data_IF_545828882709
#
_entry.id   IF_545828882709
#
_cell.length_a   1.000
_cell.length_b   1.000
_cell.length_c   1.000
_cell.angle_alpha   90.00
_cell.angle_beta   90.00
_cell.angle_gamma   90.00
#
_symmetry.space_group_name_H-M   'P 1'
#
loop_
_entity.id
_entity.type
_entity.pdbx_description
1 polymer ?
#
# COMPACT_ATOMS: atom_id res chain seq x y z
N UNK A 1 -9.94 -42.02 1.50
CA UNK A 1 -11.05 -42.22 0.72
C UNK A 1 -12.00 -41.56 0.22
N UNK A 2 -12.55 -41.28 -0.83
CA UNK A 2 -13.23 -40.32 -1.38
C UNK A 2 -14.47 -40.71 -0.95
N UNK A 3 -15.50 -40.21 -0.41
CA UNK A 3 -16.96 -40.65 -0.36
C UNK A 3 -17.55 -40.70 -2.24
N UNK A 4 -18.23 -42.14 -2.23
CA UNK A 4 -18.75 -41.85 -3.59
C UNK A 4 -20.13 -40.49 -4.07
N UNK A 5 -19.89 -40.05 -4.74
CA UNK A 5 -20.43 -38.65 -5.34
C UNK A 5 -19.92 -37.59 -4.38
N UNK A 6 -19.33 -37.50 -3.46
CA UNK A 6 -18.23 -36.19 -3.42
C UNK A 6 -17.31 -35.13 -4.97
N UNK A 7 -18.02 -34.40 -5.20
CA UNK A 7 -18.02 -33.93 -6.44
C UNK A 7 -16.75 -32.68 -6.43
N UNK A 8 -16.49 -32.52 -4.86
CA UNK A 8 -15.69 -31.18 -4.55
C UNK A 8 -15.32 -31.39 -3.41
N UNK A 9 -13.82 -31.37 -3.09
CA UNK A 9 -13.14 -31.20 -1.23
C UNK A 9 -13.09 -29.69 -0.95
N UNK A 10 -13.04 -29.74 0.21
CA UNK A 10 -13.09 -28.22 0.89
C UNK A 10 -11.34 -27.76 0.37
N UNK A 11 -10.84 -28.65 1.12
CA UNK A 11 -9.35 -28.21 0.41
C UNK A 11 -9.13 -27.58 -0.62
N UNK A 12 -9.56 -28.54 -1.99
CA UNK A 12 -9.31 -28.30 -3.11
C UNK A 12 -9.79 -27.04 -3.98
N UNK A 13 -10.74 -26.48 -3.34
CA UNK A 13 -11.00 -24.67 -3.49
C UNK A 13 -10.37 -23.55 -2.97
N UNK A 14 -9.85 -23.85 -1.93
CA UNK A 14 -8.75 -23.12 -1.55
C UNK A 14 -7.36 -23.57 -2.14
N UNK A 15 -6.91 -24.48 -2.37
CA UNK A 15 -5.33 -24.74 -3.18
C UNK A 15 -6.14 -23.71 -4.81
N UNK A 16 -7.21 -24.12 -5.19
CA UNK A 16 -7.41 -23.36 -6.51
C UNK A 16 -6.90 -21.57 -6.46
N UNK A 17 -8.04 -20.93 -5.37
CA UNK A 17 -7.55 -19.63 -5.05
C UNK A 17 -6.50 -19.33 -4.15
N UNK A 18 -5.39 -20.11 -3.70
CA UNK A 18 -3.85 -20.04 -3.50
C UNK A 18 -3.30 -19.87 -4.40
N UNK A 19 -3.38 -20.71 -5.51
CA UNK A 19 -2.89 -20.71 -6.36
C UNK A 19 -2.89 -19.34 -7.38
N UNK A 20 -4.17 -19.11 -7.91
CA UNK A 20 -4.84 -17.66 -8.46
C UNK A 20 -4.20 -16.49 -8.21
N UNK A 21 -4.65 -16.70 -6.59
CA UNK A 21 -3.79 -15.38 -5.54
C UNK A 21 -2.31 -14.76 -5.68
N UNK A 22 -1.67 -16.39 -6.04
CA UNK A 22 -0.08 -15.97 -6.76
C UNK A 22 -0.08 -15.41 -7.60
N UNK A 23 -0.65 -15.45 -8.47
CA UNK A 23 -0.86 -14.85 -9.95
C UNK A 23 -1.04 -15.73 -10.98
N UNK A 24 -1.41 -16.44 -11.17
CA UNK A 24 -1.24 -18.11 -11.89
C UNK A 24 -2.19 -17.73 -12.57
N UNK A 25 -2.75 -17.78 -14.23
CA UNK A 25 -3.46 -17.96 -15.33
C UNK A 25 -4.49 -18.92 -14.61
N UNK A 26 -5.54 -19.02 -15.54
CA UNK A 26 -6.75 -20.52 -15.24
C UNK A 26 -5.65 -21.60 -15.79
N UNK A 27 -4.92 -21.34 -16.93
CA UNK A 27 -4.33 -22.18 -18.05
C UNK A 27 -3.34 -22.79 -16.86
N UNK A 28 -2.45 -21.73 -16.37
CA UNK A 28 -1.21 -22.35 -15.44
C UNK A 28 -2.21 -23.15 -14.34
N UNK A 29 -3.17 -22.83 -13.93
CA UNK A 29 -3.66 -23.22 -12.48
C UNK A 29 -4.09 -24.74 -13.05
N UNK A 30 -4.61 -25.20 -14.06
CA UNK A 30 -5.17 -26.65 -15.05
C UNK A 30 -3.70 -27.33 -15.30
N UNK A 31 -2.74 -26.74 -15.59
CA UNK A 31 -1.63 -27.54 -16.19
C UNK A 31 -0.86 -27.98 -14.29
N UNK A 32 -1.27 -27.25 -13.38
CA UNK A 32 -0.45 -27.21 -12.63
C UNK A 32 -1.09 -28.60 -11.78
N UNK A 33 -2.32 -28.87 -11.31
CA UNK A 33 -3.21 -29.49 -10.78
C UNK A 33 -3.48 -31.14 -11.91
N UNK A 34 -3.03 -30.64 -12.99
CA UNK A 34 -3.15 -32.17 -13.90
C UNK A 34 -1.71 -32.81 -13.77
N UNK A 35 -0.58 -31.87 -13.88
CA UNK A 35 0.77 -32.74 -13.62
C UNK A 35 1.06 -33.16 -12.06
N UNK A 36 0.36 -32.19 -10.74
CA UNK A 36 0.59 -32.53 -9.69
C UNK A 36 -0.58 -33.72 -9.07
N UNK A 37 -1.36 -33.62 -9.35
CA UNK A 37 -2.78 -34.29 -8.91
C UNK A 37 -3.42 -35.54 -10.20
N UNK A 38 -3.07 -35.54 -11.19
CA UNK A 38 -3.66 -36.30 -12.15
C UNK A 38 -4.98 -36.01 -12.78
N UNK A 39 -5.53 -34.34 -12.26
CA UNK A 39 -6.58 -34.28 -12.41
C UNK A 39 -7.04 -32.96 -13.17
N UNK A 40 -7.88 -33.41 -14.33
CA UNK A 40 -8.55 -32.70 -15.65
C UNK A 40 -9.50 -31.66 -14.63
N UNK A 41 -9.32 -30.68 -14.66
CA UNK A 41 -10.30 -29.56 -14.41
C UNK A 41 -10.37 -28.49 -15.57
N UNK A 42 -12.26 -28.10 -15.25
CA UNK A 42 -12.72 -27.25 -16.68
C UNK A 42 -12.15 -25.78 -16.12
N UNK A 43 -11.91 -25.02 -16.93
CA UNK A 43 -11.92 -23.66 -17.14
C UNK A 43 -12.81 -22.59 -15.98
N UNK A 44 -14.08 -23.33 -16.66
CA UNK A 44 -15.55 -22.64 -15.86
C UNK A 44 -15.50 -22.79 -14.90
N UNK A 45 -14.89 -24.23 -14.01
CA UNK A 45 -14.88 -24.61 -12.65
C UNK A 45 -13.74 -23.74 -11.91
N UNK A 46 -13.05 -23.21 -12.46
CA UNK A 46 -11.51 -22.46 -11.27
C UNK A 46 -12.15 -21.12 -11.70
N UNK A 47 -13.11 -20.71 -12.53
CA UNK A 47 -13.84 -19.22 -13.02
C UNK A 47 -14.58 -19.72 -11.55
N UNK A 48 -15.78 -20.72 -11.52
CA UNK A 48 -16.68 -20.39 -10.77
C UNK A 48 -16.34 -20.17 -9.08
N UNK A 49 -14.72 -20.94 -8.88
CA UNK A 49 -14.69 -20.64 -7.45
C UNK A 49 -13.69 -20.26 -7.34
N UNK A 50 -13.31 -18.74 -8.50
CA UNK A 50 -12.66 -17.36 -7.79
C UNK A 50 -13.77 -16.72 -8.04
N UNK A 51 -15.06 -16.58 -8.50
CA UNK A 51 -16.12 -15.62 -8.80
C UNK A 51 -16.82 -15.72 -7.13
N UNK A 52 -16.72 -17.41 -6.68
CA UNK A 52 -17.64 -17.36 -5.40
C UNK A 52 -16.57 -16.54 -4.17
N UNK A 53 -14.78 -16.42 -4.31
CA UNK A 53 -14.46 -15.47 -3.18
C UNK A 53 -14.79 -13.90 -3.16
N UNK A 54 -15.47 -13.52 -4.39
CA UNK A 54 -16.19 -12.40 -4.98
C UNK A 54 -17.19 -11.96 -3.50
N UNK A 55 -17.98 -12.64 -3.23
CA UNK A 55 -18.81 -12.11 -2.41
C UNK A 55 -18.57 -12.38 -0.75
N UNK A 56 -17.27 -12.89 -0.62
CA UNK A 56 -16.13 -12.91 0.84
C UNK A 56 -15.33 -11.81 0.46
N UNK A 57 -15.26 -11.34 -0.42
CA UNK A 57 -13.96 -10.12 -0.94
C UNK A 57 -15.36 -9.00 0.36
N UNK A 58 -15.94 -8.78 -0.61
CA UNK A 58 -16.90 -7.85 -0.33
C UNK A 58 -17.68 -7.61 1.30
N UNK A 59 -17.78 -8.89 1.78
CA UNK A 59 -18.38 -8.98 3.21
C UNK A 59 -17.04 -8.27 3.72
N UNK A 60 -15.93 -9.11 3.54
CA UNK A 60 -14.95 -8.54 4.19
C UNK A 60 -14.22 -6.97 4.02
N UNK A 61 -14.49 -6.05 2.53
CA UNK A 61 -14.58 -5.01 2.75
C UNK A 61 -15.79 -3.95 3.21
N UNK A 62 -16.90 -4.68 3.12
CA UNK A 62 -17.71 -3.60 4.09
C UNK A 62 -18.02 -3.82 5.40
N UNK A 63 -17.02 -4.81 6.12
CA UNK A 63 -16.72 -5.09 7.82
C UNK A 63 -16.79 -3.77 9.07
N UNK A 64 -17.48 -4.44 9.74
CA UNK A 64 -17.06 -3.13 10.38
C UNK A 64 -15.90 -2.70 11.24
N UNK A 65 -15.63 -1.52 11.08
CA UNK A 65 -13.76 -1.66 12.12
C UNK A 65 -13.77 -0.88 13.24
N UNK A 66 -13.00 -0.47 13.68
CA UNK A 66 -12.68 -0.49 15.23
C UNK A 66 -13.24 0.99 15.24
N UNK A 67 -13.02 1.55 16.53
CA UNK A 67 -13.43 2.63 16.71
C UNK A 67 -12.58 4.34 16.44
N UNK A 68 -11.48 3.41 16.70
CA UNK A 68 -9.98 4.24 17.19
C UNK A 68 -8.82 3.47 16.23
N UNK A 69 -8.11 4.75 15.31
CA UNK A 69 -6.76 4.06 14.46
C UNK A 69 -5.96 4.89 14.79
N UNK A 70 -5.11 4.80 15.56
CA UNK A 70 -3.48 5.36 15.97
C UNK A 70 -2.88 6.23 15.01
N UNK A 71 -2.77 5.08 14.27
CA UNK A 71 -2.45 5.35 12.44
C UNK A 71 -2.91 4.70 11.50
N UNK A 72 -2.97 5.31 10.45
CA UNK A 72 -3.33 4.54 9.29
C UNK A 72 -2.74 5.23 7.95
N UNK A 73 -2.09 4.41 7.36
CA UNK A 73 -1.13 4.15 6.22
C UNK A 73 -2.14 3.79 4.94
N UNK A 74 -2.01 5.19 3.66
CA UNK A 74 -2.90 5.13 2.71
C UNK A 74 -1.30 4.75 1.83
N UNK A 75 -1.46 3.87 1.14
CA UNK A 75 -0.30 3.65 -0.47
C UNK A 75 -1.45 3.01 -1.65
N UNK A 76 -0.37 3.37 -2.46
CA UNK A 76 -0.80 2.77 -3.71
C UNK A 76 0.07 1.67 -4.79
N UNK A 77 -0.59 0.94 -5.01
CA UNK A 77 0.20 0.19 -6.06
C UNK A 77 -0.19 0.40 -7.45
N UNK A 78 0.56 0.47 -8.73
CA UNK A 78 0.06 0.14 -10.05
C UNK A 78 -0.13 -1.19 -10.67
N UNK A 79 -1.46 -1.31 -11.02
CA UNK A 79 -1.66 -3.07 -12.12
C UNK A 79 -2.21 -2.59 -13.51
N UNK A 80 -1.43 -3.14 -14.30
CA UNK A 80 -1.99 -3.49 -15.93
C UNK A 80 -3.37 -3.88 -15.77
N UNK A 81 -4.72 -3.50 -16.17
CA UNK A 81 -6.02 -4.07 -16.26
C UNK A 81 -6.44 -3.80 -17.42
N UNK A 82 -7.01 -4.90 -18.40
CA UNK A 82 -7.70 -5.08 -19.35
C UNK A 82 -9.44 -4.80 -19.19
N UNK A 83 -9.05 -3.43 -19.69
CA UNK A 83 -10.26 -2.88 -19.86
C UNK A 83 -10.76 -2.15 -20.68
N UNK A 84 -11.48 -2.78 -21.67
CA UNK A 84 -12.82 -2.45 -22.86
C UNK A 84 -11.63 -2.50 -23.55
N UNK A 85 -10.73 -3.65 -24.04
CA UNK A 85 -9.94 -4.22 -24.91
C UNK A 85 -8.83 -3.59 -24.86
N UNK A 86 -8.50 -2.96 -24.57
CA UNK A 86 -6.83 -2.36 -24.07
C UNK A 86 -6.79 -2.65 -22.29
N UNK A 87 -5.09 -2.28 -22.54
CA UNK A 87 -4.67 -2.87 -21.17
C UNK A 87 -4.37 -1.42 -20.76
N UNK A 88 -4.70 -0.84 -19.29
CA UNK A 88 -4.37 0.15 -18.68
C UNK A 88 -3.75 0.61 -17.75
N UNK A 89 -2.98 1.51 -17.10
CA UNK A 89 -2.63 1.14 -15.72
C UNK A 89 -3.73 1.85 -14.86
N UNK A 90 -4.18 0.64 -13.62
CA UNK A 90 -5.44 1.52 -12.78
C UNK A 90 -4.00 1.45 -11.19
N UNK A 91 -4.81 2.36 -10.47
CA UNK A 91 -3.90 2.25 -9.09
C UNK A 91 -5.23 1.26 -7.90
N UNK A 92 -4.26 0.67 -7.35
CA UNK A 92 -4.73 -0.07 -6.24
C UNK A 92 -4.33 0.66 -4.94
N UNK A 93 -5.59 1.39 -4.51
CA UNK A 93 -5.15 2.19 -3.06
C UNK A 93 -5.59 0.91 -2.28
N UNK A 94 -4.99 1.00 -1.19
CA UNK A 94 -4.80 0.26 0.59
C UNK A 94 -4.83 1.17 1.27
N UNK A 95 -5.55 0.84 2.08
CA UNK A 95 -5.32 1.42 3.92
C UNK A 95 -5.29 0.30 4.75
N UNK A 96 -4.04 0.89 5.74
CA UNK A 96 -3.68 -0.07 6.49
C UNK A 96 -3.96 0.39 7.83
N UNK A 97 -4.26 -0.07 8.63
CA UNK A 97 -4.15 0.63 10.06
C UNK A 97 -3.91 0.03 11.19
N UNK A 98 -3.19 0.94 12.16
CA UNK A 98 -2.58 0.19 13.31
C UNK A 98 -3.67 0.33 14.58
N UNK A 99 -3.83 -0.35 15.03
CA UNK A 99 -4.86 -0.77 16.54
C UNK A 99 -3.79 -0.33 18.01
N UNK A 100 -4.26 0.02 19.02
CA UNK A 100 -4.03 0.24 20.04
C UNK A 100 -2.89 -0.65 20.49
N UNK A 101 -3.19 -2.07 20.48
CA UNK A 101 -2.16 -2.47 21.01
C UNK A 101 -1.06 -3.05 20.04
N UNK A 102 -0.58 -2.36 18.88
CA UNK A 102 0.15 -2.36 17.91
C UNK A 102 -0.32 -3.46 16.11
N UNK A 103 -1.79 -3.84 16.77
CA UNK A 103 -1.63 -4.82 15.51
C UNK A 103 -1.95 -4.28 14.39
N UNK A 104 -2.11 -4.85 13.09
CA UNK A 104 -2.35 -4.05 11.72
C UNK A 104 -3.41 -4.91 11.15
N UNK A 105 -3.86 -3.87 10.57
CA UNK A 105 -5.35 -4.63 9.65
C UNK A 105 -5.45 -4.13 8.32
N UNK A 106 -5.84 -4.69 7.18
CA UNK A 106 -5.98 -3.65 6.46
C UNK A 106 -7.73 -3.54 6.23
N UNK A 107 -7.51 -1.75 6.38
CA UNK A 107 -9.22 -1.11 6.18
C UNK A 107 -9.75 -1.73 5.11
N UNK A 108 -9.50 -1.76 3.87
CA UNK A 108 -9.88 -1.68 2.43
C UNK A 108 -8.89 -1.24 1.59
N UNK A 109 -9.65 -1.72 0.12
CA UNK A 109 -9.19 -1.97 -1.03
C UNK A 109 -9.84 -0.98 -2.34
N UNK A 110 -8.89 -0.35 -2.75
CA UNK A 110 -10.11 0.73 -4.03
C UNK A 110 -9.25 0.67 -5.17
N UNK A 111 -9.97 0.57 -6.33
CA UNK A 111 -9.43 0.90 -7.49
C UNK A 111 -10.02 1.73 -8.03
N UNK A 112 -9.22 2.49 -8.75
CA UNK A 112 -9.65 4.57 -9.32
C UNK A 112 -8.56 4.11 -10.34
N UNK A 113 -9.44 4.72 -12.04
CA UNK A 113 -8.34 5.15 -13.09
C UNK A 113 -7.77 6.90 -12.49
N UNK A 114 -8.78 7.75 -12.12
CA UNK A 114 -8.45 8.77 -11.73
C UNK A 114 -8.07 9.00 -10.20
N UNK A 115 -7.08 9.69 -9.69
CA UNK A 115 -6.80 9.82 -8.54
C UNK A 115 -7.98 11.37 -8.39
N UNK A 116 -8.60 11.83 -7.81
CA UNK A 116 -8.83 13.16 -7.05
C UNK A 116 -9.60 13.73 -5.88
N UNK A 117 -10.13 14.59 -5.40
CA UNK A 117 -10.47 14.38 -4.04
C UNK A 117 -12.09 13.94 -3.83
N UNK A 118 -12.70 13.72 -5.01
CA UNK A 118 -14.15 13.36 -4.99
C UNK A 118 -14.18 12.18 -4.34
N UNK A 119 -12.75 10.84 -5.09
CA UNK A 119 -12.37 9.66 -4.88
C UNK A 119 -11.84 9.50 -3.23
N UNK A 120 -10.86 10.63 -3.04
CA UNK A 120 -10.39 10.58 -1.71
C UNK A 120 -11.83 10.91 -0.43
N UNK A 121 -12.00 11.56 -0.72
CA UNK A 121 -13.36 11.78 -0.08
C UNK A 121 -14.39 11.25 0.36
N UNK A 122 -14.60 9.52 -0.77
CA UNK A 122 -15.19 8.75 -0.50
C UNK A 122 -14.75 7.46 0.22
N UNK A 123 -13.44 7.31 0.00
CA UNK A 123 -12.30 6.66 0.49
C UNK A 123 -12.48 6.99 2.04
N UNK A 124 -12.52 8.38 2.78
CA UNK A 124 -12.89 8.14 3.90
C UNK A 124 -14.16 8.21 4.76
N UNK A 125 -15.01 8.62 4.06
CA UNK A 125 -16.71 8.42 3.88
C UNK A 125 -16.33 6.99 4.52
N UNK A 126 -16.22 5.98 3.98
CA UNK A 126 -16.73 4.70 3.87
C UNK A 126 -15.77 4.29 4.96
N UNK A 127 -14.57 4.59 5.34
CA UNK A 127 -14.14 4.30 6.58
C UNK A 127 -15.10 4.65 7.60
N UNK A 128 -15.43 5.93 7.82
CA UNK A 128 -16.38 6.48 8.68
C UNK A 128 -17.27 5.94 9.16
N UNK A 129 -18.00 5.66 7.97
CA UNK A 129 -19.52 4.79 7.89
C UNK A 129 -19.34 3.64 8.22
N UNK A 130 -18.18 2.60 7.87
CA UNK A 130 -17.66 1.28 8.51
C UNK A 130 -17.38 0.90 10.44
N UNK A 131 -17.81 2.20 10.93
CA UNK A 131 -17.43 2.22 12.21
C UNK A 131 -15.78 3.25 12.99
N UNK A 132 -14.89 3.57 12.10
CA UNK A 132 -13.91 4.15 12.41
C UNK A 132 -14.01 5.71 12.79
N UNK A 133 -14.65 6.30 14.23
CA UNK A 133 -14.51 7.69 14.68
C UNK A 133 -13.74 8.40 14.76
N UNK A 134 -12.01 7.71 14.76
CA UNK A 134 -10.94 8.52 14.95
C UNK A 134 -9.97 8.01 13.96
N UNK A 135 -9.52 8.79 13.70
CA UNK A 135 -7.60 8.61 13.24
C UNK A 135 -7.37 9.43 13.06
N UNK A 136 -5.95 9.30 14.67
CA UNK A 136 -5.04 10.21 15.27
C UNK A 136 -3.81 10.40 14.21
N UNK A 137 -3.68 9.98 13.31
CA UNK A 137 -2.41 9.93 12.23
C UNK A 137 -2.54 9.18 11.08
N UNK A 138 -2.85 9.86 10.31
CA UNK A 138 -2.75 9.72 8.74
C UNK A 138 -1.73 9.66 7.89
N UNK A 139 -0.57 8.54 7.33
CA UNK A 139 0.13 8.84 6.52
C UNK A 139 -0.25 8.59 5.42
N UNK A 140 0.35 9.86 4.40
CA UNK A 140 0.26 9.50 3.18
C UNK A 140 1.15 10.01 1.92
N UNK A 141 0.99 9.45 0.96
CA UNK A 141 2.39 9.68 0.07
C UNK A 141 1.38 10.80 -1.49
N UNK A 142 1.38 11.95 -0.31
CA UNK A 142 1.66 13.47 -0.83
C UNK A 142 0.49 13.63 -2.55
N UNK A 143 -0.61 12.94 -2.18
CA UNK A 143 -1.31 13.22 -2.86
C UNK A 143 -2.98 13.97 -2.89
N UNK A 144 -3.03 14.95 -3.74
CA UNK A 144 -3.41 16.29 -3.98
C UNK A 144 -4.82 15.64 -3.66
N UNK A 145 -5.47 16.56 -2.84
CA UNK A 145 -7.39 16.88 -2.11
C UNK A 145 -7.25 15.47 -1.37
N UNK A 146 -5.85 15.07 -0.60
CA UNK A 146 -6.24 13.83 0.04
C UNK A 146 -6.28 14.25 1.67
N UNK A 147 -5.10 15.10 1.55
CA UNK A 147 -5.00 15.77 3.10
C UNK A 147 -6.62 16.83 3.66
N UNK A 148 -6.85 17.24 2.60
CA UNK A 148 -8.43 17.79 2.25
C UNK A 148 -9.55 16.78 3.31
N UNK A 149 -9.53 15.81 1.74
CA UNK A 149 -10.18 14.80 2.13
C UNK A 149 -10.11 14.34 3.57
N UNK A 150 -9.50 13.94 4.55
CA UNK A 150 -9.30 13.17 5.62
C UNK A 150 -9.63 14.48 6.63
N UNK A 151 -9.49 15.82 6.49
CA UNK A 151 -9.27 17.03 7.21
C UNK A 151 -10.86 16.58 7.64
N UNK A 152 -11.84 17.18 6.42
CA UNK A 152 -13.04 17.13 5.95
C UNK A 152 -13.65 16.07 6.97
N UNK A 153 -13.44 14.91 7.30
CA UNK A 153 -14.15 14.02 7.79
C UNK A 153 -13.29 13.49 9.01
N UNK A 154 -12.46 13.62 9.51
CA UNK A 154 -11.61 13.11 10.41
C UNK A 154 -10.89 14.25 10.97
N UNK A 155 -11.51 15.50 11.39
CA UNK A 155 -10.81 17.09 11.77
C UNK A 155 -9.43 17.29 12.57
N UNK A 156 -9.56 15.98 13.68
CA UNK A 156 -8.88 15.87 14.63
C UNK A 156 -7.42 14.92 14.07
N UNK A 157 -7.61 14.55 12.98
CA UNK A 157 -6.67 13.44 12.16
C UNK A 157 -5.19 14.51 11.63
N UNK A 158 -4.14 13.94 12.31
CA UNK A 158 -2.96 14.76 11.82
C UNK A 158 -2.56 14.16 10.48
N UNK A 159 -2.24 14.60 9.46
CA UNK A 159 -1.94 14.04 7.97
C UNK A 159 -0.24 14.47 8.28
N UNK A 160 -0.05 13.57 8.11
CA UNK A 160 1.59 12.94 7.48
C UNK A 160 1.86 12.43 6.30
N UNK A 161 2.73 13.43 5.34
CA UNK A 161 3.55 12.83 4.35
C UNK A 161 4.30 11.38 4.62
N UNK A 162 4.65 10.55 4.16
CA UNK A 162 5.18 9.41 4.26
C UNK A 162 6.64 9.23 3.66
N UNK A 163 7.04 9.49 5.13
CA UNK A 163 8.54 9.51 5.40
C UNK A 163 9.65 8.47 4.11
N UNK A 164 9.46 7.00 4.23
CA UNK A 164 9.65 6.31 3.30
C UNK A 164 9.55 6.44 1.80
N UNK A 165 8.52 7.26 1.38
CA UNK A 165 8.42 7.50 -0.12
C UNK A 165 9.09 9.03 -0.49
N UNK A 166 9.26 9.76 0.55
CA UNK A 166 10.06 10.97 -0.06
C UNK A 166 11.97 10.56 -0.14
N UNK A 167 11.72 9.28 0.88
CA UNK A 167 13.16 8.63 0.82
C UNK A 167 13.26 8.01 -0.45
N UNK A 168 12.43 7.47 -1.07
CA UNK A 168 12.48 6.31 -2.21
C UNK A 168 12.70 7.52 -3.05
N UNK A 169 11.49 8.36 -3.45
CA UNK A 169 11.29 9.24 -4.66
C UNK A 169 13.22 9.95 -4.59
N UNK A 170 13.63 10.43 -3.39
CA UNK A 170 14.98 10.54 -3.41
C UNK A 170 15.91 9.73 -4.09
N UNK A 171 15.57 8.21 -4.21
CA UNK A 171 16.92 7.61 -4.72
C UNK A 171 16.69 7.16 -6.30
N UNK A 172 15.85 8.12 -6.72
CA UNK A 172 15.26 8.03 -8.23
C UNK A 172 16.48 9.40 -8.77
N UNK A 173 16.53 10.31 -8.41
CA UNK A 173 17.64 11.19 -8.83
C UNK A 173 19.09 10.26 -8.19
N UNK A 174 19.37 9.36 -7.52
CA UNK A 174 20.86 9.01 -7.36
C UNK A 174 20.92 7.83 -8.19
N UNK A 175 22.47 8.19 -8.56
CA UNK A 175 23.16 6.39 -9.77
C UNK A 175 22.55 5.24 -8.74
N UNK A 176 22.65 3.96 -9.19
CA UNK A 176 22.06 2.87 -8.33
C UNK A 176 23.79 2.80 -7.38
N UNK A 177 24.41 2.86 -7.49
CA UNK A 177 26.04 3.09 -6.69
C UNK A 177 26.17 4.07 -5.52
N UNK A 178 25.40 5.15 -5.60
CA UNK A 178 25.29 5.98 -4.43
C UNK A 178 24.24 5.48 -3.95
N UNK A 179 23.30 5.23 -4.01
CA UNK A 179 21.77 4.91 -3.51
C UNK A 179 21.69 5.03 -2.10
N UNK A 180 23.09 3.63 -1.72
CA UNK A 180 23.48 3.31 -0.20
C UNK A 180 23.49 4.64 0.67
N UNK A 181 24.64 5.07 -0.22
CA UNK A 181 25.07 6.66 0.80
C UNK A 181 24.63 7.92 0.73
N UNK A 182 23.68 7.81 -0.53
CA UNK A 182 22.20 9.13 -0.49
C UNK A 182 21.57 8.58 0.81
N UNK A 183 20.99 7.63 0.75
CA UNK A 183 19.99 7.05 1.75
C UNK A 183 20.48 7.09 3.44
N UNK A 184 22.16 6.78 3.36
CA UNK A 184 22.53 7.01 4.74
C UNK A 184 22.74 8.73 5.24
N UNK A 185 23.09 9.29 3.99
CA UNK A 185 23.30 10.59 4.56
C UNK A 185 21.69 11.31 5.02
N UNK A 186 20.33 10.90 4.20
CA UNK A 186 19.69 11.65 4.67
C UNK A 186 18.95 10.66 5.81
N UNK A 187 19.08 10.08 6.20
CA UNK A 187 19.05 9.22 8.13
C UNK A 187 19.35 10.29 8.76
N UNK A 188 20.26 11.47 8.88
CA UNK A 188 20.01 12.17 9.87
C UNK A 188 19.33 13.16 9.88
N UNK A 189 18.31 13.51 9.20
CA UNK A 189 17.20 14.45 8.72
C UNK A 189 16.14 13.96 9.65
N UNK A 190 16.05 13.14 9.04
CA UNK A 190 14.16 12.21 9.59
C UNK A 190 14.43 11.83 11.01
N UNK A 191 15.90 11.51 11.44
CA UNK A 191 16.35 10.80 12.75
C UNK A 191 17.08 12.14 14.14
N UNK A 192 16.64 13.27 13.05
CA UNK A 192 16.78 14.78 14.20
C UNK A 192 16.10 15.14 15.69
N UNK A 193 16.39 15.36 16.70
CA UNK A 193 15.41 15.22 17.95
C UNK A 193 14.13 16.34 17.47
N UNK A 194 14.36 16.99 16.93
CA UNK A 194 13.42 18.38 16.10
C UNK A 194 13.06 18.46 15.29
N UNK A 195 12.64 19.76 14.29
CA UNK A 195 12.17 20.18 12.79
C UNK A 195 13.78 21.21 12.67
N UNK A 196 14.26 21.50 13.71
CA UNK A 196 15.44 22.36 13.71
C UNK A 196 16.59 21.97 13.73
N UNK A 197 16.75 20.70 14.06
CA UNK A 197 18.02 19.78 14.00
C UNK A 197 17.39 19.40 12.55
N UNK A 198 16.38 18.59 12.63
CA UNK A 198 16.16 18.23 10.78
C UNK A 198 16.73 19.02 9.82
N UNK A 199 16.06 20.69 10.12
CA UNK A 199 16.32 21.14 8.80
C UNK A 199 17.87 21.45 8.94
N UNK A 200 18.59 22.03 10.12
CA UNK A 200 20.11 21.45 9.70
C UNK A 200 21.02 20.60 9.48
N UNK A 201 20.26 19.29 9.38
CA UNK A 201 20.75 18.34 8.76
C UNK A 201 20.54 18.45 7.63
N UNK A 202 19.47 18.62 6.70
CA UNK A 202 18.99 18.88 5.40
C UNK A 202 19.96 19.94 4.89
N UNK A 203 20.14 21.06 5.60
CA UNK A 203 21.14 22.00 4.98
C UNK A 203 22.84 21.14 4.48
N UNK A 204 23.00 20.98 5.58
CA UNK A 204 24.10 20.11 6.10
C UNK A 204 24.38 18.76 4.86
N UNK A 205 23.47 18.42 4.32
CA UNK A 205 23.26 17.21 3.23
C UNK A 205 23.41 17.89 2.06
N UNK A 206 22.59 19.49 1.91
CA UNK A 206 22.98 19.81 0.64
C UNK A 206 23.86 20.69 0.17
N UNK A 207 24.60 21.59 1.72
CA UNK A 207 26.27 21.51 1.22
C UNK A 207 27.28 20.65 1.04
N UNK A 208 26.88 19.17 1.57
CA UNK A 208 27.88 18.06 1.66
C UNK A 208 27.81 17.27 0.17
N UNK A 209 28.84 16.38 0.04
CA UNK A 209 29.25 15.56 -1.55
C UNK A 209 27.65 15.28 -2.08
N UNK A 210 26.89 14.62 -1.56
CA UNK A 210 25.61 14.02 -2.11
C UNK A 210 25.16 15.17 -2.15
N UNK A 211 24.52 16.41 -1.92
CA UNK A 211 23.47 17.16 -1.99
C UNK A 211 24.36 18.07 -3.57
N UNK A 212 25.71 18.48 -3.20
CA UNK A 212 26.54 18.78 -4.40
C UNK A 212 26.10 17.89 -5.85
N UNK A 213 26.21 17.01 -5.64
CA UNK A 213 25.93 15.80 -6.54
C UNK A 213 25.10 15.72 -7.50
N UNK A 214 23.80 15.74 -6.51
CA UNK A 214 22.43 15.38 -6.68
C UNK A 214 21.24 16.36 -5.61
N UNK A 215 21.71 17.65 -6.31
CA UNK A 215 20.78 19.14 -5.79
C UNK A 215 19.26 19.03 -5.71
N UNK A 216 18.51 17.90 -6.59
CA UNK A 216 17.03 17.94 -6.55
C UNK A 216 16.81 16.92 -5.74
N UNK A 217 17.50 16.35 -4.79
CA UNK A 217 17.33 15.80 -4.08
C UNK A 217 16.74 16.69 -2.54
N UNK A 218 18.05 17.66 -2.07
CA UNK A 218 17.77 18.70 -1.01
C UNK A 218 16.73 19.40 -1.23
N UNK A 219 16.67 20.14 -3.03
CA UNK A 219 15.48 20.76 -3.08
C UNK A 219 13.76 20.39 -3.13
N UNK A 220 13.76 19.05 -2.91
CA UNK A 220 12.66 17.84 -3.32
C UNK A 220 12.26 18.27 -1.69
N UNK A 221 12.67 18.04 -1.03
CA UNK A 221 12.96 17.93 0.69
C UNK A 221 12.40 19.12 1.09
N UNK A 222 13.19 20.03 0.34
CA UNK A 222 12.71 21.76 0.92
C UNK A 222 11.64 21.90 0.25
N UNK A 223 10.69 21.74 -0.55
CA UNK A 223 9.61 21.77 -0.73
C UNK A 223 8.33 21.10 -0.10
N UNK A 224 9.03 20.11 0.30
CA UNK A 224 7.88 19.33 0.82
C UNK A 224 8.15 19.67 2.47
N UNK A 225 9.48 20.85 3.11
CA UNK A 225 9.52 20.51 4.69
C UNK A 225 8.31 20.85 5.04
N UNK A 226 7.39 21.78 5.02
CA UNK A 226 5.96 22.00 5.55
C UNK A 226 5.27 20.80 5.87
N UNK A 227 5.25 19.70 5.26
CA UNK A 227 4.39 18.51 5.34
C UNK A 227 5.28 17.14 5.99
N UNK A 228 6.85 17.92 6.00
CA UNK A 228 7.66 17.01 6.88
C UNK A 228 7.94 16.99 8.11
N UNK A 229 7.79 18.63 8.71
CA UNK A 229 7.76 19.08 9.86
C UNK A 229 6.98 18.35 11.37
N UNK A 230 5.65 17.60 10.79
CA UNK A 230 4.49 17.19 11.96
C UNK A 230 5.04 16.19 12.19
N UNK A 231 5.89 15.32 11.48
CA UNK A 231 6.73 14.44 11.97
C UNK A 231 7.48 14.37 13.34
N UNK A 232 7.96 15.78 13.60
CA UNK A 232 9.02 15.53 14.40
C UNK A 232 8.40 16.48 15.48
N UNK A 233 7.08 15.84 15.60
CA UNK A 233 6.15 16.74 17.13
C UNK A 233 5.74 15.16 17.45
N UNK A 234 5.91 14.03 17.04
CA UNK A 234 5.70 12.72 17.40
C UNK A 234 6.73 12.08 18.37
N UNK A 235 7.04 11.66 19.13
CA UNK A 235 7.49 10.45 20.37
C UNK A 235 8.47 9.82 19.44
N UNK A 236 9.52 9.52 19.93
CA UNK A 236 10.34 8.68 18.73
C UNK A 236 9.90 7.30 18.86
N UNK A 237 9.17 6.70 19.81
CA UNK A 237 8.53 5.28 19.29
C UNK A 237 7.65 5.36 17.78
N UNK A 238 6.73 6.12 17.62
CA UNK A 238 6.05 7.08 16.42
C UNK A 238 6.37 6.89 15.51
N UNK A 239 7.76 8.11 15.26
CA UNK A 239 8.20 8.15 14.31
C UNK A 239 8.56 7.17 13.60
N UNK A 240 9.26 5.93 14.59
CA UNK A 240 9.88 4.82 14.24
C UNK A 240 9.24 4.03 13.62
N UNK A 241 8.23 4.16 14.20
CA UNK A 241 6.33 3.21 13.13
C UNK A 241 6.71 3.77 11.88
N UNK A 242 5.99 4.93 11.89
CA UNK A 242 6.14 5.76 10.82
C UNK A 242 7.17 5.56 9.39
N UNK A 243 8.60 5.88 9.56
CA UNK A 243 9.69 5.37 8.41
C UNK A 243 9.57 4.31 8.78
N UNK A 244 9.29 3.54 9.68
CA UNK A 244 10.12 1.99 9.24
C UNK A 244 8.69 0.63 8.81
N UNK A 245 8.27 1.75 7.99
CA UNK A 245 6.56 1.07 7.49
C UNK A 245 6.72 -0.45 6.65
N UNK A 246 7.41 -1.38 7.31
CA UNK A 246 7.55 -2.77 6.77
C UNK A 246 6.37 -3.07 6.51
N UNK A 247 5.60 -2.86 7.38
CA UNK A 247 3.99 -3.71 6.95
C UNK A 247 3.48 -3.27 5.69
N UNK A 248 3.17 -2.31 5.39
CA UNK A 248 2.29 -1.22 4.25
C UNK A 248 3.65 -2.37 2.75
N UNK A 249 4.66 -1.66 3.41
CA UNK A 249 5.54 -1.84 2.05
C UNK A 249 6.08 -3.56 1.94
N UNK A 250 6.13 -4.63 2.99
CA UNK A 250 5.76 -5.97 2.86
C UNK A 250 4.74 -6.51 2.07
N UNK A 251 2.99 -5.73 2.71
CA UNK A 251 2.33 -6.21 1.66
C UNK A 251 2.17 -5.75 0.23
N UNK A 252 2.94 -4.63 0.22
CA UNK A 252 2.55 -4.25 -1.55
C UNK A 252 4.28 -5.10 -2.19
N UNK A 253 4.80 -5.26 -1.64
CA UNK A 253 5.88 -5.91 -2.03
C UNK A 253 5.83 -7.65 -2.19
N UNK A 254 4.55 -8.18 -2.05
CA UNK A 254 3.81 -9.77 -1.86
C UNK A 254 2.61 -9.31 -3.09
N UNK A 255 2.27 -7.99 -2.84
CA UNK A 255 1.02 -7.74 -3.92
C UNK A 255 1.53 -7.72 -5.68
N UNK A 256 2.94 -7.25 -5.35
CA UNK A 256 3.62 -6.80 -6.72
C UNK A 256 4.40 -7.87 -7.11
N UNK A 257 4.26 -8.54 -6.69
CA UNK A 257 4.69 -10.07 -7.50
C UNK A 257 4.02 -10.70 -7.51
N UNK A 258 2.98 -10.76 -7.23
CA UNK A 258 1.59 -11.25 -7.77
C UNK A 258 1.11 -10.54 -9.32
N UNK A 259 1.01 -9.93 -8.86
CA UNK A 259 0.83 -8.91 -10.14
C UNK A 259 2.22 -8.81 -11.12
N UNK A 260 3.32 -8.70 -11.22
CA UNK A 260 4.44 -9.07 -12.21
C UNK A 260 4.26 -10.61 -12.81
N UNK A 261 4.12 -11.70 -11.72
CA UNK A 261 3.85 -13.02 -12.50
C UNK A 261 2.51 -12.65 -13.52
N UNK A 262 1.66 -12.26 -12.91
CA UNK A 262 0.42 -12.18 -14.05
C UNK A 262 0.68 -11.52 -15.47
N UNK A 263 1.36 -10.81 -15.52
CA UNK A 263 1.25 -9.00 -16.79
C UNK A 263 0.49 -8.35 -16.65
N UNK A 264 -0.69 -8.72 -17.03
CA UNK A 264 -2.05 -7.98 -16.93
C UNK A 264 -2.79 -9.20 -16.34
N UNK A 265 -3.76 -8.31 -15.35
CA UNK A 265 -5.49 -8.52 -15.33
C UNK A 265 -6.44 -8.57 -16.36
N UNK A 266 -7.18 -9.50 -16.50
CA UNK A 266 -8.31 -9.56 -17.08
C UNK A 266 -9.40 -8.72 -16.41
N UNK A 267 -10.62 -8.07 -17.02
CA UNK A 267 -11.52 -6.57 -17.04
C UNK A 267 -11.99 -7.25 -15.64
#
# INVERSE_FOLDING_TARGET
>A
LIAKYQRRFPDFDNKIISMYARGMTVREVRGHLEELYGIEVSPDLISAVTDAVLDEVAEWQNRPLDLCYPLVFFDAIRVKVRDEGFVRNKAIYIALGVLPDGTKEILGIWIEQTEGAKFWLRVVNELKTRGAQDILIAVVDGLKGFPEAINAVFPQAVVQTCIVHLIRHSMDFASWKDRKGVAQALRTVYRAADAVAGQAALDSFAQGPWGAKYPAIAQSWRRNWELVIPFFAFPEGVRRIIYTTNAIEALNSKLRRAVRTRGHFPS
#
